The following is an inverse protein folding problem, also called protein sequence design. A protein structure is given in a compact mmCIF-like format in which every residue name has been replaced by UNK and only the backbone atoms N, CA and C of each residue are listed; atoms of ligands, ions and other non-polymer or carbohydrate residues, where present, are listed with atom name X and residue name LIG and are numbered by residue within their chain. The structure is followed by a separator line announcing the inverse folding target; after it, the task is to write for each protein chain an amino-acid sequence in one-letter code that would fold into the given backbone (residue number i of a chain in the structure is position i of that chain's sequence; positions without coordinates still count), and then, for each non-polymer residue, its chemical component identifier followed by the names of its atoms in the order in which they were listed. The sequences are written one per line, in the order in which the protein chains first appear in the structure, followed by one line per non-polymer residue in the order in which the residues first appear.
data_IF_617657760200
#
_entry.id   IF_617657760200
#
_cell.length_a   1.000
_cell.length_b   1.000
_cell.length_c   1.000
_cell.angle_alpha   90.00
_cell.angle_beta   90.00
_cell.angle_gamma   90.00
#
_symmetry.space_group_name_H-M   'P 1'
#
loop_
_entity.id
_entity.type
_entity.pdbx_description
1 polymer ?
#
# COMPACT_ATOMS: atom_id res chain seq x y z
N UNK A 1 51.27 31.89 102.82
CA UNK A 1 51.13 30.73 103.38
C UNK A 1 49.72 30.66 104.11
N UNK A 2 48.85 30.00 103.31
CA UNK A 2 48.55 28.69 102.22
C UNK A 2 47.04 29.08 102.02
N UNK A 3 46.46 29.87 100.71
CA UNK A 3 45.39 29.22 100.54
C UNK A 3 44.90 29.70 98.87
N UNK A 4 45.75 29.28 97.91
CA UNK A 4 45.82 29.24 96.39
C UNK A 4 45.94 28.07 95.86
N UNK A 5 45.78 26.42 96.20
CA UNK A 5 45.96 25.69 95.54
C UNK A 5 44.55 24.65 95.09
N UNK A 6 43.03 25.25 95.34
CA UNK A 6 41.97 24.60 94.84
C UNK A 6 40.94 25.09 94.08
N UNK A 7 41.71 25.57 93.01
CA UNK A 7 40.82 25.87 91.79
C UNK A 7 41.88 25.59 90.51
N UNK A 8 42.15 24.52 90.23
CA UNK A 8 43.07 24.07 88.97
C UNK A 8 42.61 22.65 88.61
N UNK A 9 41.58 21.52 88.89
CA UNK A 9 41.02 20.64 89.04
C UNK A 9 39.61 20.50 88.04
N UNK A 10 39.13 20.44 87.64
CA UNK A 10 37.76 20.57 87.27
C UNK A 10 37.19 20.83 85.50
N UNK A 11 39.05 21.40 84.56
CA UNK A 11 38.21 21.31 83.25
C UNK A 11 39.22 20.24 82.27
N UNK A 12 38.89 19.11 82.64
CA UNK A 12 40.01 18.73 82.05
C UNK A 12 38.85 17.47 81.65
N UNK A 13 37.33 17.11 82.50
CA UNK A 13 37.17 16.36 82.90
C UNK A 13 35.97 15.97 81.44
N UNK A 14 35.54 17.32 80.98
CA UNK A 14 34.03 17.62 79.92
C UNK A 14 35.28 17.71 78.54
N UNK A 15 36.04 17.25 78.16
CA UNK A 15 36.49 16.91 76.42
C UNK A 15 36.31 15.46 76.34
N UNK A 16 36.71 14.89 77.61
CA UNK A 16 37.14 13.22 77.17
C UNK A 16 35.49 12.29 76.23
N UNK A 17 34.85 12.85 76.86
CA UNK A 17 33.16 12.14 76.54
C UNK A 17 32.97 12.39 75.27
N UNK A 18 33.02 13.85 74.43
CA UNK A 18 32.17 14.25 73.38
C UNK A 18 33.33 13.69 72.44
N UNK A 19 34.01 13.02 72.19
CA UNK A 19 35.12 12.59 70.98
C UNK A 19 34.24 11.60 71.06
N UNK A 20 33.90 10.24 72.16
CA UNK A 20 33.03 9.18 71.52
C UNK A 20 31.87 9.49 70.96
N UNK A 21 30.93 10.41 70.86
CA UNK A 21 29.92 10.29 70.58
C UNK A 21 30.05 10.80 68.81
N UNK A 22 30.53 11.77 68.52
CA UNK A 22 30.75 12.03 67.43
C UNK A 22 30.70 10.93 66.22
N UNK A 23 31.99 9.60 66.76
CA UNK A 23 32.19 8.52 66.10
C UNK A 23 31.17 7.77 66.13
N UNK A 24 29.80 7.73 66.18
CA UNK A 24 28.99 7.03 66.11
C UNK A 24 27.76 7.96 65.51
N UNK A 25 27.57 8.99 65.67
CA UNK A 25 26.88 9.76 65.10
C UNK A 25 27.14 10.02 63.91
N UNK A 26 28.28 10.18 62.78
CA UNK A 26 28.19 10.10 61.42
C UNK A 26 28.13 8.59 60.97
N UNK A 27 28.48 7.43 61.33
CA UNK A 27 28.04 6.83 60.47
C UNK A 27 26.92 6.55 60.44
N UNK A 28 25.55 6.88 61.40
CA UNK A 28 24.45 6.11 61.62
C UNK A 28 23.99 7.84 60.80
N UNK A 29 24.29 8.87 60.71
CA UNK A 29 23.39 9.69 59.49
C UNK A 29 23.49 9.25 57.98
N UNK A 30 24.94 8.67 57.77
CA UNK A 30 25.07 8.41 56.55
C UNK A 30 24.44 7.24 56.07
N UNK A 31 23.98 6.16 57.32
CA UNK A 31 23.28 5.12 57.46
C UNK A 31 21.45 5.15 57.12
N UNK A 32 21.13 6.56 57.80
CA UNK A 32 19.91 7.10 57.21
C UNK A 32 19.81 7.83 56.13
N UNK A 33 20.81 8.69 55.65
CA UNK A 33 20.74 9.12 54.03
C UNK A 33 20.39 8.44 53.08
N UNK A 34 21.37 7.09 53.04
CA UNK A 34 21.33 5.98 52.21
C UNK A 34 20.25 4.85 51.92
N UNK A 35 19.26 5.11 53.17
CA UNK A 35 17.94 4.42 53.24
C UNK A 35 17.26 4.98 52.13
N UNK A 36 16.93 6.70 52.98
CA UNK A 36 16.16 8.02 52.48
C UNK A 36 16.85 8.23 50.84
N UNK A 37 17.93 8.43 50.45
CA UNK A 37 17.95 8.00 48.81
C UNK A 37 17.73 6.93 48.30
N UNK A 38 17.94 5.47 48.79
CA UNK A 38 17.29 4.81 47.70
C UNK A 38 15.89 4.48 47.62
N UNK A 39 15.05 4.57 49.07
CA UNK A 39 13.64 4.86 48.25
C UNK A 39 13.23 6.04 47.73
N UNK A 40 14.17 7.34 47.67
CA UNK A 40 13.52 8.19 46.26
C UNK A 40 13.77 7.48 45.37
N UNK A 41 14.84 7.03 44.87
CA UNK A 41 15.77 6.32 43.43
C UNK A 41 14.29 5.42 43.17
N UNK A 42 14.38 4.60 43.84
CA UNK A 42 12.79 3.86 43.51
C UNK A 42 11.89 3.85 42.98
N UNK A 43 11.71 5.34 43.76
CA UNK A 43 9.84 5.74 43.15
C UNK A 43 10.38 6.44 41.99
N UNK A 44 11.38 7.34 41.86
CA UNK A 44 12.08 7.54 40.47
C UNK A 44 11.88 6.90 39.46
N UNK A 45 12.53 5.42 39.51
CA UNK A 45 12.81 4.58 38.23
C UNK A 45 11.33 3.74 38.27
N UNK A 46 10.45 3.79 39.06
CA UNK A 46 9.23 3.37 38.61
C UNK A 46 8.62 3.75 37.89
N UNK A 47 8.10 5.57 38.62
CA UNK A 47 7.49 6.68 37.40
C UNK A 47 7.97 6.09 35.81
N UNK A 48 9.44 6.24 35.64
CA UNK A 48 10.04 6.05 34.52
C UNK A 48 9.58 5.08 33.24
N UNK A 49 9.59 4.02 34.33
CA UNK A 49 9.73 2.31 33.63
C UNK A 49 7.89 2.57 32.76
N UNK A 50 7.01 3.39 33.79
CA UNK A 50 5.27 3.12 33.02
C UNK A 50 5.78 4.38 31.76
N UNK A 51 6.60 5.25 32.45
CA UNK A 51 5.87 6.51 30.79
C UNK A 51 7.01 5.41 29.58
N UNK A 52 8.16 5.11 30.06
CA UNK A 52 8.95 4.37 28.57
C UNK A 52 8.18 3.07 28.65
N UNK A 53 7.47 2.19 29.07
CA UNK A 53 5.97 1.21 28.65
C UNK A 53 5.06 2.27 27.32
N UNK A 54 4.52 3.32 28.07
CA UNK A 54 3.39 3.53 27.30
C UNK A 54 4.13 4.51 26.15
N UNK A 55 5.10 5.13 25.90
CA UNK A 55 6.15 5.13 24.95
C UNK A 55 6.56 4.02 23.51
N UNK A 56 6.83 3.15 24.42
CA UNK A 56 7.16 1.87 23.53
C UNK A 56 6.23 1.04 22.98
N UNK A 57 4.57 1.20 23.61
CA UNK A 57 3.20 0.74 23.27
C UNK A 57 2.97 1.58 21.99
N UNK A 58 3.27 2.73 22.28
CA UNK A 58 3.01 3.95 21.35
C UNK A 58 3.69 3.75 20.13
N UNK A 59 4.91 3.36 20.28
CA UNK A 59 5.70 3.63 18.73
C UNK A 59 5.25 2.27 18.32
N UNK A 60 4.86 1.15 19.20
CA UNK A 60 4.76 -0.03 18.13
C UNK A 60 3.31 -0.34 17.52
N UNK A 61 2.47 0.96 18.18
CA UNK A 61 0.82 0.61 17.22
C UNK A 61 1.54 1.27 16.12
N UNK A 62 2.29 2.89 16.44
CA UNK A 62 2.45 3.66 14.76
C UNK A 62 3.51 2.60 13.90
N UNK A 63 4.10 1.73 13.96
CA UNK A 63 5.56 0.94 13.66
C UNK A 63 4.42 -0.40 12.77
N UNK A 64 3.39 -0.39 13.36
CA UNK A 64 2.32 -1.53 12.90
C UNK A 64 1.34 -1.23 12.07
N UNK A 65 0.60 0.00 12.30
CA UNK A 65 0.31 0.70 11.14
C UNK A 65 0.94 1.27 9.55
N UNK A 66 2.43 1.64 10.42
CA UNK A 66 3.12 2.21 9.00
C UNK A 66 3.41 0.58 7.98
N UNK A 67 3.44 -0.43 9.15
CA UNK A 67 4.21 -1.67 8.34
C UNK A 67 2.61 -2.02 7.47
N UNK A 68 1.53 -2.22 7.82
CA UNK A 68 0.41 -2.25 7.50
C UNK A 68 0.48 -1.39 5.66
N UNK A 69 0.28 0.37 6.15
CA UNK A 69 -0.30 0.93 4.88
C UNK A 69 0.52 0.33 4.19
N UNK A 70 2.33 0.46 4.28
CA UNK A 70 3.68 -0.13 3.27
C UNK A 70 3.08 -1.57 2.99
N UNK A 71 2.63 -2.13 3.60
CA UNK A 71 2.71 -3.36 2.82
C UNK A 71 1.13 -3.52 2.07
N UNK A 72 0.25 -2.82 1.97
CA UNK A 72 -1.01 -2.57 1.15
C UNK A 72 -0.38 -1.97 -0.25
N UNK A 73 0.50 -0.64 -0.25
CA UNK A 73 0.82 -0.10 -1.20
C UNK A 73 1.56 -0.97 -2.30
N UNK A 74 2.55 -1.70 -1.34
CA UNK A 74 2.94 -2.65 -1.91
C UNK A 74 2.45 -3.43 -2.74
N UNK A 75 1.61 -4.81 -2.04
CA UNK A 75 0.57 -5.35 -3.11
C UNK A 75 0.22 -4.68 -3.71
N UNK A 76 -0.37 -3.45 -4.29
CA UNK A 76 -1.17 -2.63 -5.07
C UNK A 76 -0.46 -2.33 -6.23
N UNK A 77 1.25 -1.98 -5.65
CA UNK A 77 2.31 -1.56 -6.89
C UNK A 77 2.66 -3.21 -7.74
N UNK A 78 2.62 -4.06 -7.02
CA UNK A 78 2.73 -5.48 -7.32
C UNK A 78 1.60 -5.83 -8.21
N UNK A 79 0.23 -5.94 -8.13
CA UNK A 79 -0.87 -5.98 -9.09
C UNK A 79 -0.80 -5.17 -9.93
N UNK A 80 -0.68 -3.95 -9.75
CA UNK A 80 -0.60 -3.02 -10.72
C UNK A 80 0.21 -3.73 -12.37
N UNK A 81 2.25 -3.59 -11.76
CA UNK A 81 2.92 -4.30 -12.05
C UNK A 81 2.94 -5.70 -12.95
N UNK A 82 2.19 -6.74 -12.57
CA UNK A 82 1.51 -7.62 -13.06
C UNK A 82 0.17 -7.34 -14.00
N UNK A 83 -0.32 -6.48 -13.91
CA UNK A 83 -1.34 -6.60 -14.96
C UNK A 83 -0.47 -5.72 -16.12
N UNK A 84 0.31 -4.84 -15.95
CA UNK A 84 0.98 -4.10 -17.43
C UNK A 84 2.06 -5.20 -17.54
N UNK A 85 2.76 -6.25 -16.92
CA UNK A 85 3.57 -6.97 -17.65
C UNK A 85 2.72 -7.75 -19.00
N UNK A 86 1.36 -8.07 -18.15
CA UNK A 86 0.58 -9.82 -18.67
C UNK A 86 0.15 -8.50 -19.93
N UNK A 87 -0.34 -6.96 -20.16
CA UNK A 87 -0.89 -6.67 -21.10
C UNK A 87 0.01 -6.20 -22.74
N UNK A 88 1.81 -6.03 -21.61
CA UNK A 88 2.94 -5.81 -22.81
C UNK A 88 3.17 -7.33 -23.61
N UNK A 89 3.08 -8.17 -22.44
CA UNK A 89 3.10 -9.67 -23.01
C UNK A 89 1.98 -9.85 -24.30
N UNK A 90 1.12 -9.37 -23.93
CA UNK A 90 -0.26 -9.85 -24.91
C UNK A 90 0.02 -8.99 -26.11
N UNK A 91 0.23 -7.43 -26.09
CA UNK A 91 0.37 -6.91 -26.99
C UNK A 91 1.59 -7.43 -27.92
N UNK A 92 2.93 -7.42 -27.67
CA UNK A 92 3.83 -8.19 -28.14
C UNK A 92 3.68 -9.44 -29.05
N UNK A 93 3.01 -10.34 -28.00
CA UNK A 93 3.05 -11.89 -28.99
C UNK A 93 1.76 -11.50 -29.72
N UNK A 94 0.75 -10.77 -29.71
CA UNK A 94 -0.32 -10.50 -30.79
C UNK A 94 0.35 -10.29 -31.68
N UNK A 95 1.05 -8.96 -31.96
CA UNK A 95 1.55 -8.35 -32.57
C UNK A 95 2.44 -9.21 -33.36
N UNK A 96 3.77 -10.21 -32.77
CA UNK A 96 4.30 -10.72 -33.82
C UNK A 96 3.80 -11.98 -34.33
N UNK A 97 2.65 -12.74 -33.97
CA UNK A 97 1.46 -13.30 -34.61
C UNK A 97 0.76 -12.57 -35.68
N UNK A 98 0.80 -11.52 -35.58
CA UNK A 98 -0.10 -11.08 -36.69
C UNK A 98 1.02 -11.03 -37.75
N UNK A 99 2.02 -10.60 -37.51
CA UNK A 99 3.33 -10.11 -38.43
C UNK A 99 3.48 -11.23 -39.04
N UNK A 100 4.02 -12.35 -38.72
CA UNK A 100 4.15 -13.80 -38.89
C UNK A 100 3.40 -14.38 -40.00
N UNK A 101 1.58 -14.08 -39.80
CA UNK A 101 0.91 -14.77 -40.24
C UNK A 101 0.23 -14.00 -41.48
N UNK A 102 0.88 -14.16 -42.71
CA UNK A 102 0.15 -13.36 -43.81
C UNK A 102 -0.95 -13.68 -44.36
N UNK A 103 -1.46 -14.72 -43.79
CA UNK A 103 -2.83 -14.15 -43.60
C UNK A 103 -3.28 -15.24 -41.93
N UNK A 104 -4.04 -14.81 -41.21
CA UNK A 104 -4.30 -15.35 -40.40
C UNK A 104 -5.70 -15.95 -40.50
N UNK A 105 -5.33 -17.54 -40.63
CA UNK A 105 -6.93 -18.53 -40.78
C UNK A 105 -7.62 -17.81 -39.86
N UNK A 106 -9.22 -18.02 -39.86
CA UNK A 106 -10.10 -18.11 -38.98
C UNK A 106 -10.00 -18.91 -37.51
N UNK A 107 -9.57 -20.64 -37.88
CA UNK A 107 -9.11 -21.46 -36.98
C UNK A 107 -7.81 -20.47 -36.16
N UNK A 108 -7.12 -19.88 -36.36
CA UNK A 108 -6.29 -19.04 -35.48
C UNK A 108 -6.90 -18.02 -34.55
N UNK A 109 -7.40 -17.51 -35.42
CA UNK A 109 -8.66 -16.37 -34.36
C UNK A 109 -9.05 -16.89 -33.70
N UNK A 110 -9.89 -18.02 -33.74
CA UNK A 110 -10.91 -18.56 -32.96
C UNK A 110 -10.68 -19.27 -31.76
N UNK A 111 -9.23 -19.98 -32.39
CA UNK A 111 -8.69 -21.17 -31.53
C UNK A 111 -7.47 -20.62 -30.69
N UNK A 112 -6.84 -19.05 -31.67
CA UNK A 112 -5.77 -19.04 -30.28
C UNK A 112 -5.88 -17.45 -30.00
N UNK A 113 -6.19 -17.05 -30.75
CA UNK A 113 -6.29 -15.48 -30.37
C UNK A 113 -7.40 -15.47 -29.46
N UNK A 114 -8.67 -15.35 -29.87
CA UNK A 114 -9.83 -15.44 -28.65
C UNK A 114 -9.99 -16.11 -27.16
N UNK A 115 -9.01 -17.17 -27.05
CA UNK A 115 -9.34 -17.54 -25.96
C UNK A 115 -8.14 -16.66 -25.06
N UNK A 116 -7.02 -16.20 -25.49
CA UNK A 116 -5.59 -15.58 -25.14
C UNK A 116 -6.27 -14.23 -24.54
N UNK A 117 -6.94 -13.57 -25.63
CA UNK A 117 -7.57 -12.36 -25.50
C UNK A 117 -8.30 -12.49 -23.87
N UNK A 118 -9.66 -13.28 -23.88
CA UNK A 118 -10.58 -13.91 -22.94
C UNK A 118 -9.36 -14.23 -21.70
N UNK A 119 -8.24 -14.70 -21.63
CA UNK A 119 -7.60 -15.02 -20.46
C UNK A 119 -6.68 -13.87 -20.13
N UNK A 120 -6.79 -12.85 -20.65
CA UNK A 120 -5.98 -11.80 -20.78
C UNK A 120 -7.27 -10.37 -20.08
N UNK A 121 -7.92 -10.80 -20.73
CA UNK A 121 -9.70 -9.51 -20.29
C UNK A 121 -9.71 -9.87 -19.19
N UNK A 122 -9.62 -11.29 -18.58
CA UNK A 122 -10.37 -11.55 -16.86
C UNK A 122 -9.35 -10.68 -16.17
N UNK A 123 -8.13 -10.54 -16.60
CA UNK A 123 -7.12 -10.69 -15.84
C UNK A 123 -6.90 -9.19 -15.43
N UNK A 124 -7.04 -8.13 -16.28
CA UNK A 124 -7.00 -7.07 -16.46
C UNK A 124 -8.34 -5.72 -15.76
N UNK A 125 -7.72 -5.08 -15.02
CA UNK A 125 -8.81 -3.76 -14.84
C UNK A 125 -8.98 -3.52 -15.55
N UNK A 126 -10.41 -2.03 -15.63
CA UNK A 126 -11.01 -1.52 -16.56
C UNK A 126 -10.18 -0.75 -17.25
N UNK A 127 -9.15 -0.20 -17.08
CA UNK A 127 -8.31 1.05 -18.11
C UNK A 127 -7.40 -0.26 -18.57
N UNK A 128 -6.51 -0.85 -18.03
CA UNK A 128 -5.81 -1.97 -19.42
C UNK A 128 -6.85 -2.85 -19.92
N UNK A 129 -8.13 -3.16 -19.94
CA UNK A 129 -9.09 -3.60 -21.17
C UNK A 129 -8.73 -2.51 -22.29
N UNK A 130 -9.58 -1.31 -21.71
CA UNK A 130 -9.45 -0.54 -22.72
C UNK A 130 -8.22 -0.70 -23.85
N UNK A 131 -7.12 -1.14 -23.59
CA UNK A 131 -5.90 -0.58 -24.47
C UNK A 131 -5.71 -2.27 -24.70
N UNK A 132 -6.29 -2.82 -24.35
CA UNK A 132 -6.61 -4.33 -25.26
C UNK A 132 -7.90 -4.40 -26.03
N UNK A 133 -8.77 -3.95 -25.94
CA UNK A 133 -9.95 -3.48 -26.77
C UNK A 133 -9.31 -2.28 -28.13
N UNK A 134 -8.66 -1.41 -27.81
CA UNK A 134 -8.01 -0.47 -28.54
C UNK A 134 -7.14 -1.24 -29.78
N UNK A 135 -6.68 -1.89 -28.99
CA UNK A 135 -4.89 -2.66 -29.88
C UNK A 135 -5.97 -3.51 -30.62
N UNK A 136 -6.68 -3.97 -30.30
CA UNK A 136 -7.61 -5.21 -31.11
C UNK A 136 -9.01 -4.95 -32.35
N UNK A 137 -8.96 -3.37 -32.09
CA UNK A 137 -9.91 -2.93 -32.91
C UNK A 137 -8.74 -2.14 -34.29
N UNK A 138 -7.97 -1.42 -33.68
CA UNK A 138 -6.71 -0.79 -34.95
C UNK A 138 -6.04 -1.69 -35.63
N UNK A 139 -5.87 -3.06 -34.67
CA UNK A 139 -5.50 -4.11 -35.76
C UNK A 139 -6.22 -4.89 -36.60
N UNK A 140 -7.42 -4.67 -36.66
CA UNK A 140 -8.65 -5.25 -37.20
C UNK A 140 -9.00 -6.75 -36.95
N UNK A 141 -8.67 -6.52 -35.85
CA UNK A 141 -8.83 -8.47 -35.70
C UNK A 141 -10.50 -8.13 -34.45
N UNK A 142 -10.80 -6.67 -33.84
CA UNK A 142 -11.93 -6.41 -33.17
C UNK A 142 -13.00 -5.77 -34.02
N UNK A 143 -13.02 -5.99 -35.66
CA UNK A 143 -14.05 -5.35 -36.45
C UNK A 143 -15.29 -6.41 -37.15
N UNK A 144 -16.41 -5.62 -36.98
CA UNK A 144 -17.94 -6.03 -37.79
C UNK A 144 -17.30 -6.39 -39.50
N UNK A 145 -16.48 -6.25 -39.96
CA UNK A 145 -16.11 -6.48 -41.24
C UNK A 145 -14.73 -6.98 -41.42
N UNK A 146 -14.96 -8.39 -42.29
CA UNK A 146 -14.06 -9.34 -42.48
C UNK A 146 -13.53 -10.58 -41.74
N UNK A 147 -12.80 -10.90 -41.11
CA UNK A 147 -12.38 -11.99 -40.80
C UNK A 147 -11.76 -11.36 -38.80
N UNK A 148 -12.81 -11.11 -38.04
CA UNK A 148 -12.62 -10.94 -36.69
C UNK A 148 -12.52 -11.81 -35.98
N UNK A 149 -11.48 -11.45 -34.77
CA UNK A 149 -12.34 -12.38 -33.33
C UNK A 149 -13.40 -11.91 -32.62
N UNK A 150 -14.48 -12.68 -31.87
CA UNK A 150 -15.20 -12.56 -31.25
C UNK A 150 -15.36 -12.83 -29.76
N UNK A 151 -15.69 -11.60 -29.24
CA UNK A 151 -15.44 -11.72 -27.78
C UNK A 151 -15.92 -12.26 -26.94
N UNK A 152 -17.56 -13.32 -27.73
CA UNK A 152 -18.21 -13.40 -26.99
C UNK A 152 -17.91 -14.14 -25.45
N UNK A 153 -18.99 -13.48 -24.49
CA UNK A 153 -18.92 -13.68 -22.96
C UNK A 153 -17.88 -12.94 -22.58
N UNK A 154 -17.00 -12.19 -22.93
CA UNK A 154 -16.22 -11.63 -22.32
C UNK A 154 -16.86 -10.44 -21.21
N UNK A 155 -16.20 -10.20 -19.96
CA UNK A 155 -16.60 -9.03 -19.38
C UNK A 155 -15.73 -8.04 -19.93
N UNK A 156 -16.22 -7.29 -19.96
CA UNK A 156 -15.68 -5.80 -20.17
C UNK A 156 -16.52 -4.46 -19.35
N UNK A 157 -16.80 -5.16 -18.14
CA UNK A 157 -17.52 -4.10 -17.50
C UNK A 157 -16.22 -2.76 -16.83
N UNK A 158 -16.86 -1.71 -16.71
CA UNK A 158 -16.16 -0.30 -16.41
C UNK A 158 -15.28 0.13 -17.32
N UNK A 159 -15.34 -0.43 -18.52
CA UNK A 159 -14.27 -0.38 -19.49
C UNK A 159 -14.28 1.21 -20.02
N UNK A 160 -13.32 1.60 -20.32
CA UNK A 160 -13.52 3.57 -20.38
C UNK A 160 -12.76 3.29 -21.89
N UNK A 161 -13.63 3.88 -23.07
CA UNK A 161 -12.92 4.37 -23.91
C UNK A 161 -13.03 5.42 -24.32
N UNK A 162 -13.29 6.40 -23.38
CA UNK A 162 -13.80 8.12 -23.51
C UNK A 162 -12.55 8.36 -24.71
N UNK A 163 -13.18 9.94 -25.00
CA UNK A 163 -11.64 10.58 -25.55
C UNK A 163 -11.78 12.01 -24.93
N UNK A 164 -10.49 12.32 -24.23
CA UNK A 164 -9.86 13.59 -23.97
C UNK A 164 -9.84 14.83 -24.72
N UNK A 165 -10.13 15.87 -24.15
CA UNK A 165 -10.46 17.00 -25.55
C UNK A 165 -9.37 17.02 -26.26
N UNK A 166 -7.77 16.63 -25.68
CA UNK A 166 -7.19 17.28 -26.47
C UNK A 166 -6.31 16.05 -27.42
N UNK A 167 -6.96 15.06 -27.75
CA UNK A 167 -6.78 13.90 -28.05
C UNK A 167 -7.16 13.51 -29.52
N UNK A 168 -6.55 14.02 -30.50
CA UNK A 168 -7.22 14.19 -32.02
C UNK A 168 -6.88 12.86 -32.92
N UNK A 169 -6.68 11.60 -32.15
CA UNK A 169 -6.14 10.39 -33.27
C UNK A 169 -6.86 9.30 -32.82
N UNK A 170 -7.85 9.39 -32.10
CA UNK A 170 -9.07 8.07 -31.87
C UNK A 170 -10.61 8.52 -31.98
N UNK A 171 -10.84 9.19 -32.81
CA UNK A 171 -12.72 9.71 -32.31
C UNK A 171 -13.54 8.55 -33.17
N UNK A 172 -13.18 7.71 -33.81
CA UNK A 172 -13.43 6.30 -34.58
C UNK A 172 -13.46 5.20 -34.32
N UNK A 173 -14.62 4.30 -33.68
CA UNK A 173 -14.54 2.77 -33.35
C UNK A 173 -15.40 2.53 -34.75
N UNK A 174 -15.29 2.67 -35.45
CA UNK A 174 -16.12 2.69 -36.56
C UNK A 174 -16.19 0.67 -36.25
N UNK A 175 -17.41 0.48 -37.14
CA UNK A 175 -17.27 -1.47 -37.02
C UNK A 175 -17.00 -2.03 -35.92
N UNK A 176 -16.71 -1.43 -34.73
CA UNK A 176 -16.36 -2.40 -33.21
C UNK A 176 -17.64 -3.39 -33.23
N UNK A 177 -16.53 -4.54 -32.93
CA UNK A 177 -17.64 -5.70 -32.55
C UNK A 177 -17.61 -6.26 -31.54
N UNK A 178 -18.45 -6.08 -29.96
CA UNK A 178 -18.79 -6.36 -29.08
C UNK A 178 -19.84 -7.22 -28.86
N UNK A 179 -20.55 -7.78 -29.65
CA UNK A 179 -21.63 -8.74 -29.10
C UNK A 179 -21.87 -9.52 -28.50
N UNK A 180 -22.82 -9.85 -27.68
CA UNK A 180 -22.33 -10.93 -26.67
C UNK A 180 -21.51 -10.45 -25.47
N UNK A 181 -21.27 -9.62 -25.14
CA UNK A 181 -19.99 -8.79 -24.04
C UNK A 181 -21.27 -8.45 -23.20
N UNK A 182 -20.49 -8.37 -21.87
CA UNK A 182 -20.57 -7.14 -20.58
C UNK A 182 -19.67 -5.93 -20.89
N UNK A 183 -20.53 -5.05 -20.59
CA UNK A 183 -20.15 -3.59 -20.87
C UNK A 183 -20.75 -2.88 -19.33
N UNK A 184 -21.14 -3.44 -18.48
CA UNK A 184 -21.49 -2.62 -17.63
C UNK A 184 -20.68 -1.64 -16.45
N UNK A 185 -21.61 -0.52 -17.02
CA UNK A 185 -20.48 0.94 -16.65
C UNK A 185 -19.92 1.23 -17.47
N UNK A 186 -19.70 0.96 -18.91
CA UNK A 186 -18.42 1.10 -19.63
C UNK A 186 -19.11 2.17 -20.19
N UNK A 187 -17.82 3.17 -20.62
CA UNK A 187 -18.21 4.57 -21.17
C UNK A 187 -17.29 4.93 -22.68
N UNK A 188 -18.22 5.28 -23.20
CA UNK A 188 -17.67 5.35 -25.29
C UNK A 188 -17.98 6.75 -25.50
N UNK A 189 -17.92 7.90 -23.98
CA UNK A 189 -18.56 9.30 -24.26
C UNK A 189 -16.82 9.94 -25.49
N UNK A 190 -17.72 10.81 -26.42
CA UNK A 190 -17.40 11.57 -27.62
C UNK A 190 -16.19 10.42 -28.29
N UNK A 191 -16.70 9.38 -28.50
CA UNK A 191 -16.45 8.46 -29.56
C UNK A 191 -17.86 8.22 -30.51
N UNK A 192 -17.53 8.15 -32.28
CA UNK A 192 -18.20 7.39 -33.02
C UNK A 192 -17.84 6.29 -33.43
N UNK A 193 -19.51 5.42 -33.43
CA UNK A 193 -19.64 3.93 -33.16
C UNK A 193 -20.39 3.41 -33.70
N UNK A 194 -19.75 4.27 -35.66
CA UNK A 194 -20.82 4.10 -36.35
C UNK A 194 -20.49 2.49 -36.53
N UNK A 195 -21.78 1.81 -37.20
CA UNK A 195 -22.04 0.58 -37.81
C UNK A 195 -21.26 -0.82 -36.54
N UNK A 196 -20.98 -0.30 -35.29
CA UNK A 196 -20.41 -1.00 -34.26
C UNK A 196 -21.59 -2.08 -33.86
N UNK A 197 -21.40 -3.25 -33.80
CA UNK A 197 -22.57 -4.13 -32.63
C UNK A 197 -22.33 -4.58 -31.79
N UNK A 198 -23.29 -4.53 -31.03
CA UNK A 198 -23.58 -4.58 -29.56
C UNK A 198 -24.94 -5.31 -29.50
N UNK A 199 -24.95 -6.33 -30.43
CA UNK A 199 -26.20 -7.28 -30.39
C UNK A 199 -25.88 -8.15 -28.87
N UNK A 200 -27.16 -8.26 -28.20
CA UNK A 200 -26.95 -9.44 -27.49
C UNK A 200 -26.10 -8.86 -26.12
N UNK A 201 -25.41 -7.64 -25.92
CA UNK A 201 -24.54 -6.96 -25.01
C UNK A 201 -25.19 -6.50 -23.68
N UNK A 202 -24.95 -6.69 -22.53
CA UNK A 202 -25.44 -6.38 -21.53
C UNK A 202 -24.70 -5.15 -21.06
N UNK A 203 -25.64 -3.67 -21.53
CA UNK A 203 -25.04 -2.73 -21.21
C UNK A 203 -25.92 -1.37 -20.15
N UNK A 204 -26.10 -2.30 -19.25
CA UNK A 204 -26.88 -1.56 -17.74
C UNK A 204 -25.54 -0.32 -17.63
N UNK A 205 -26.12 0.78 -17.46
CA UNK A 205 -24.94 1.85 -16.76
C UNK A 205 -23.97 2.44 -17.66
N UNK A 206 -23.82 2.03 -19.10
CA UNK A 206 -23.23 2.30 -20.12
C UNK A 206 -23.19 3.76 -20.72
N UNK A 207 -22.24 4.54 -21.18
CA UNK A 207 -22.82 6.17 -21.43
C UNK A 207 -21.78 6.10 -23.36
N UNK A 208 -22.46 6.91 -24.10
CA UNK A 208 -22.04 6.92 -25.21
C UNK A 208 -22.39 8.52 -25.70
N UNK A 209 -22.27 9.69 -24.76
CA UNK A 209 -22.72 10.57 -25.50
C UNK A 209 -21.69 11.88 -26.03
#
# INVERSE_FOLDING_TARGET
MEEKAMIKENSQTTRCTTEKFSAIIIPLVIAIATIVITVQQNRYNQATRENDLDIAQKQREQDLLLANYTREQEQNLVDQQRQETLLDNYIRETSQFILSLNTSSYTIREYIFRPQALAVLRQLDAKRKSSVILFLHESGLLSRVGDSIRLVGANLDGLNLDIEEDGAFHTYLFDLALSRTSLVNASFNNRQLRYADFRDTQMRGASFE
#
